data_IF_291760284698
#
_entry.id   IF_291760284698
#
_cell.length_a   1.000
_cell.length_b   1.000
_cell.length_c   1.000
_cell.angle_alpha   90.00
_cell.angle_beta   90.00
_cell.angle_gamma   90.00
#
_symmetry.space_group_name_H-M   'P 1'
#
loop_
_entity.id
_entity.type
_entity.pdbx_description
1 polymer ?
#
# COMPACT_ATOMS: atom_id res chain seq x y z
N UNK A 1 -1.30 8.81 -4.03
CA UNK A 1 -0.55 8.41 -4.14
C UNK A 1 -0.03 8.89 -5.68
N UNK A 2 1.49 9.03 -6.08
CA UNK A 2 2.04 8.80 -6.71
C UNK A 2 1.91 7.41 -7.83
N UNK A 3 1.99 7.24 -9.17
CA UNK A 3 1.86 6.72 -10.34
C UNK A 3 0.18 6.07 -10.36
N UNK A 4 -0.84 7.03 -9.22
CA UNK A 4 -2.16 6.59 -9.40
C UNK A 4 -3.16 7.25 -9.32
N UNK A 5 -4.25 7.00 -10.26
CA UNK A 5 -5.25 7.99 -10.66
C UNK A 5 -4.99 9.04 -11.60
N UNK A 6 -4.88 10.48 -11.03
CA UNK A 6 -4.72 11.31 -11.87
C UNK A 6 -3.58 12.04 -11.05
N UNK A 7 -2.53 11.55 -10.21
CA UNK A 7 -1.40 11.83 -9.84
C UNK A 7 -0.39 11.23 -10.84
N UNK A 8 0.83 12.11 -10.88
CA UNK A 8 2.11 11.91 -12.02
C UNK A 8 2.43 10.76 -11.71
N UNK A 9 3.31 10.34 -12.58
CA UNK A 9 4.24 9.11 -12.22
C UNK A 9 3.57 8.26 -13.91
N UNK A 10 4.60 7.64 -14.52
CA UNK A 10 4.65 6.42 -15.42
C UNK A 10 5.28 5.08 -15.26
N UNK A 11 5.60 4.21 -15.74
CA UNK A 11 3.44 3.60 -15.68
C UNK A 11 2.92 4.03 -14.72
N UNK A 12 1.66 3.56 -14.79
CA UNK A 12 0.31 4.12 -13.98
C UNK A 12 0.36 2.49 -12.90
N UNK A 13 -0.19 2.56 -11.89
CA UNK A 13 -0.62 1.53 -11.02
C UNK A 13 0.81 1.14 -10.53
N UNK A 14 1.81 1.42 -10.19
CA UNK A 14 3.14 1.06 -9.85
C UNK A 14 3.15 1.12 -7.95
N UNK A 15 3.09 0.41 -7.36
CA UNK A 15 3.39 0.26 -6.06
C UNK A 15 4.30 0.04 -5.74
N UNK A 16 5.72 1.42 -5.29
CA UNK A 16 6.62 1.35 -4.66
C UNK A 16 6.82 1.94 -2.95
N UNK A 17 7.34 0.90 -1.80
CA UNK A 17 7.25 1.51 -1.10
C UNK A 17 8.16 2.43 -0.55
N UNK A 18 9.08 3.12 -0.88
CA UNK A 18 9.67 4.15 -0.63
C UNK A 18 9.18 5.68 -1.70
N UNK A 19 8.69 4.84 -2.69
CA UNK A 19 7.75 6.43 -3.20
C UNK A 19 6.64 6.63 -2.32
N UNK A 20 6.24 5.72 -1.94
CA UNK A 20 4.94 5.75 -1.44
C UNK A 20 5.06 6.36 0.21
N UNK A 21 6.34 6.00 0.83
CA UNK A 21 6.52 6.87 1.73
C UNK A 21 6.84 8.28 1.96
N UNK A 22 7.57 8.52 0.58
CA UNK A 22 8.54 9.57 0.50
C UNK A 22 7.10 10.70 -0.02
N UNK A 23 5.67 9.52 -0.60
CA UNK A 23 4.63 10.85 -0.67
C UNK A 23 4.18 11.57 0.70
N UNK A 24 3.81 10.83 1.82
CA UNK A 24 3.69 11.30 3.32
C UNK A 24 4.55 12.53 3.59
N UNK A 25 6.13 12.97 3.17
CA UNK A 25 6.89 13.41 3.29
C UNK A 25 6.64 15.24 2.46
N UNK A 26 6.51 14.95 0.80
CA UNK A 26 6.01 15.76 -0.02
C UNK A 26 4.34 16.73 0.44
N UNK A 27 3.80 15.50 0.89
CA UNK A 27 2.18 16.36 1.59
C UNK A 27 2.46 17.22 2.99
N UNK A 28 3.53 16.91 3.78
CA UNK A 28 4.46 17.49 4.62
C UNK A 28 4.96 18.74 3.95
N UNK A 29 6.23 18.80 3.32
CA UNK A 29 6.57 20.03 2.57
C UNK A 29 5.32 20.82 2.05
N UNK A 30 4.49 20.48 0.94
CA UNK A 30 3.08 21.46 0.89
C UNK A 30 2.67 22.24 2.16
N UNK A 31 1.87 21.15 2.94
CA UNK A 31 1.38 21.78 3.98
C UNK A 31 2.15 22.80 4.74
N UNK A 32 3.13 22.51 4.91
CA UNK A 32 4.37 23.70 5.79
C UNK A 32 4.48 24.88 5.21
N UNK A 33 3.99 24.66 3.88
CA UNK A 33 3.95 26.02 2.73
C UNK A 33 2.53 26.72 3.36
N UNK A 34 1.68 26.39 3.85
CA UNK A 34 0.35 26.89 3.80
C UNK A 34 0.57 27.94 4.77
N UNK A 35 -0.29 29.35 5.17
CA UNK A 35 -0.08 30.42 5.41
C UNK A 35 -1.12 29.49 7.17
N UNK A 36 -2.37 28.81 6.64
CA UNK A 36 -2.91 28.75 7.56
C UNK A 36 -2.65 27.34 8.84
N UNK A 37 -1.07 27.20 8.25
CA UNK A 37 -1.03 25.34 8.72
C UNK A 37 -0.04 25.80 9.91
N UNK A 38 0.17 25.15 11.40
CA UNK A 38 1.01 25.31 12.08
C UNK A 38 1.78 24.12 11.48
N UNK A 39 3.18 24.33 11.17
CA UNK A 39 4.40 23.13 11.30
C UNK A 39 4.36 22.44 12.54
N UNK A 40 3.98 23.28 13.59
CA UNK A 40 4.87 22.15 14.70
C UNK A 40 3.56 21.42 15.39
N UNK A 41 2.55 21.37 14.73
CA UNK A 41 0.93 20.37 14.52
C UNK A 41 0.70 19.88 13.56
N UNK A 42 1.39 19.14 12.78
CA UNK A 42 1.23 18.56 11.39
C UNK A 42 0.83 16.62 11.81
N UNK A 43 0.16 16.16 11.61
CA UNK A 43 0.14 14.86 12.03
C UNK A 43 -0.45 13.75 10.32
N UNK A 44 -0.15 12.46 10.79
CA UNK A 44 -0.93 11.91 9.89
C UNK A 44 -1.59 10.58 9.99
N UNK A 45 -2.88 10.24 9.24
CA UNK A 45 -3.30 9.28 9.14
C UNK A 45 -2.94 8.11 8.37
N UNK A 46 -2.63 7.02 8.18
CA UNK A 46 -2.55 5.78 7.49
C UNK A 46 -3.60 5.08 7.38
N UNK A 47 -4.02 4.86 6.32
CA UNK A 47 -5.57 3.59 6.09
C UNK A 47 -4.77 2.78 5.51
N UNK A 48 -4.92 1.10 5.71
CA UNK A 48 -5.15 -0.28 5.74
C UNK A 48 -3.27 -0.53 5.13
N UNK A 49 -3.23 -0.46 3.65
CA UNK A 49 -1.62 -0.34 3.76
C UNK A 49 -0.70 0.27 3.42
N UNK A 50 -1.62 1.31 3.01
CA UNK A 50 -0.67 3.19 3.34
C UNK A 50 -0.29 3.29 5.22
N UNK A 51 -1.00 2.45 5.83
CA UNK A 51 -0.84 2.60 7.39
C UNK A 51 0.82 2.50 8.00
N UNK A 52 1.13 1.48 7.15
CA UNK A 52 2.66 1.04 7.44
C UNK A 52 3.47 2.01 6.71
N UNK A 53 3.14 2.16 5.53
CA UNK A 53 3.99 3.98 4.76
C UNK A 53 4.30 5.06 5.13
N UNK A 54 2.79 5.22 6.21
CA UNK A 54 2.44 6.23 7.12
C UNK A 54 3.75 5.98 7.95
N UNK A 55 3.70 5.19 8.91
CA UNK A 55 4.70 4.85 10.09
C UNK A 55 6.19 4.69 9.62
N UNK A 56 6.59 4.12 8.57
CA UNK A 56 7.59 4.67 7.81
C UNK A 56 7.93 6.25 7.83
N UNK A 57 7.07 6.91 7.12
CA UNK A 57 7.50 7.59 7.12
C UNK A 57 7.54 8.64 8.32
N UNK A 58 6.72 8.61 9.21
CA UNK A 58 6.61 9.01 10.65
C UNK A 58 8.18 9.15 11.72
N UNK A 59 8.82 7.73 11.01
CA UNK A 59 9.82 7.15 11.91
C UNK A 59 11.45 7.80 11.24
N UNK A 60 11.31 8.35 9.77
CA UNK A 60 12.17 9.38 9.37
C UNK A 60 11.84 11.04 9.37
N UNK A 61 10.62 11.22 9.51
CA UNK A 61 10.01 12.60 8.89
C UNK A 61 10.19 13.10 10.45
N UNK A 62 10.61 13.50 11.09
CA UNK A 62 10.53 14.52 11.94
C UNK A 62 9.36 15.76 12.62
N UNK A 63 9.06 15.93 11.37
CA UNK A 63 8.01 16.68 10.90
C UNK A 63 6.52 16.45 11.21
N UNK A 64 6.78 15.08 11.07
CA UNK A 64 5.37 14.78 11.55
C UNK A 64 5.10 14.77 13.13
N UNK A 65 4.04 15.06 13.88
CA UNK A 65 4.28 15.73 15.18
C UNK A 65 3.71 14.18 16.06
N UNK A 66 3.04 13.43 15.36
CA UNK A 66 1.85 12.31 15.33
C UNK A 66 1.52 11.66 14.34
N UNK A 67 0.97 10.58 14.70
CA UNK A 67 0.84 9.49 13.31
C UNK A 67 -0.64 8.51 14.17
N UNK A 68 -1.83 8.26 13.53
CA UNK A 68 -2.68 7.52 13.58
C UNK A 68 -2.63 6.52 12.19
N UNK A 69 -3.02 5.26 12.86
CA UNK A 69 -3.31 4.49 11.54
C UNK A 69 -4.87 3.38 11.74
N UNK A 70 -5.30 3.24 10.72
CA UNK A 70 -6.39 2.41 10.92
C UNK A 70 -6.83 1.47 9.84
N UNK A 71 -7.32 0.09 10.50
CA UNK A 71 -7.04 -0.70 9.34
C UNK A 71 -5.71 -1.46 9.26
N UNK A 72 -4.77 -0.84 9.36
CA UNK A 72 -3.27 -1.40 8.91
C UNK A 72 -2.74 -2.20 8.98
N UNK A 73 -1.64 -2.90 8.02
CA UNK A 73 -1.07 -4.43 7.55
C UNK A 73 0.08 -3.80 7.47
N UNK A 74 1.26 -4.54 7.44
CA UNK A 74 2.75 -4.66 6.82
C UNK A 74 2.48 -5.14 5.35
N UNK A 75 2.11 -4.30 4.47
CA UNK A 75 2.30 -4.45 2.68
C UNK A 75 3.42 -5.12 2.40
N UNK A 76 4.39 -4.90 3.25
CA UNK A 76 5.95 -5.32 2.77
C UNK A 76 5.92 -6.86 3.15
N UNK A 77 5.64 -6.83 4.48
CA UNK A 77 5.56 -8.77 4.93
C UNK A 77 4.84 -8.84 4.02
N UNK A 78 3.38 -8.84 4.22
CA UNK A 78 2.43 -9.97 3.71
C UNK A 78 2.90 -10.17 2.70
N UNK A 79 3.30 -9.30 1.26
CA UNK A 79 3.83 -9.64 0.04
C UNK A 79 5.41 -10.38 0.46
N UNK A 80 5.81 -10.24 0.65
CA UNK A 80 7.00 -10.91 1.15
C UNK A 80 7.06 -12.48 2.10
N UNK A 81 6.52 -12.39 2.80
CA UNK A 81 5.81 -13.70 3.49
C UNK A 81 4.41 -14.45 3.25
N UNK A 82 3.55 -14.14 2.79
CA UNK A 82 2.04 -14.20 2.44
C UNK A 82 1.22 -14.00 3.98
N UNK A 83 0.18 -14.29 3.61
CA UNK A 83 -0.95 -13.56 4.77
C UNK A 83 -0.56 -14.98 5.70
N UNK A 84 -0.57 -13.91 7.32
CA UNK A 84 0.18 -14.40 8.48
C UNK A 84 1.62 -15.71 8.43
N UNK A 85 2.03 -15.06 7.42
CA UNK A 85 3.68 -15.26 7.44
C UNK A 85 3.79 -17.23 6.58
N UNK A 86 2.87 -17.34 5.65
CA UNK A 86 2.01 -18.84 5.77
C UNK A 86 2.83 -19.37 4.41
N UNK A 87 3.75 -18.08 3.53
CA UNK A 87 3.97 -18.35 2.14
C UNK A 87 5.48 -18.97 2.58
N UNK A 88 5.93 -20.29 1.81
CA UNK A 88 6.75 -20.60 1.80
C UNK A 88 8.16 -20.15 1.22
N UNK A 89 9.69 -20.54 1.41
CA UNK A 89 10.54 -19.80 0.41
C UNK A 89 10.93 -20.59 -0.48
N UNK A 90 10.14 -21.79 -0.85
CA UNK A 90 9.79 -22.52 -1.96
C UNK A 90 9.08 -21.56 -3.27
N UNK A 91 7.73 -21.01 -2.63
CA UNK A 91 6.84 -20.60 -3.05
C UNK A 91 6.81 -19.29 -3.51
N UNK A 92 8.14 -18.40 -2.30
CA UNK A 92 8.64 -17.51 -2.50
C UNK A 92 9.63 -17.32 -3.24
N UNK A 93 10.23 -17.92 -3.95
CA UNK A 93 11.62 -18.76 -4.51
C UNK A 93 10.68 -18.38 -6.13
N UNK A 94 9.63 -19.35 -6.60
CA UNK A 94 9.02 -19.73 -7.86
C UNK A 94 8.32 -18.41 -8.09
N UNK A 95 7.21 -17.34 -7.04
CA UNK A 95 7.14 -16.12 -7.43
C UNK A 95 8.26 -15.12 -8.17
N UNK A 96 9.06 -15.02 -7.13
CA UNK A 96 10.56 -14.33 -8.24
C UNK A 96 10.75 -14.22 -9.20
N UNK A 97 10.71 -15.69 -9.30
CA UNK A 97 11.05 -16.18 -10.52
C UNK A 97 10.29 -15.90 -12.17
N UNK A 98 9.21 -16.05 -11.59
CA UNK A 98 7.85 -16.11 -12.56
C UNK A 98 8.03 -14.14 -12.45
N UNK A 99 8.33 -13.41 -11.47
CA UNK A 99 8.19 -12.10 -11.95
C UNK A 99 9.26 -11.60 -12.73
N UNK A 100 10.73 -12.55 -12.35
CA UNK A 100 12.00 -12.09 -13.19
C UNK A 100 11.49 -12.49 -15.00
N UNK A 101 10.44 -13.54 -15.13
CA UNK A 101 10.35 -13.73 -16.22
C UNK A 101 9.47 -12.53 -17.04
N UNK A 102 8.47 -11.94 -16.37
CA UNK A 102 7.23 -11.06 -16.90
C UNK A 102 8.67 -10.02 -16.80
N UNK A 103 9.17 -9.48 -16.38
CA UNK A 103 10.59 -8.71 -16.68
C UNK A 103 10.85 -8.48 -18.41
N UNK A 104 11.35 -9.65 -18.41
CA UNK A 104 11.62 -9.65 -19.99
C UNK A 104 10.39 -9.59 -20.68
N UNK A 105 9.26 -10.38 -20.69
CA UNK A 105 7.93 -9.44 -21.45
C UNK A 105 7.74 -8.43 -21.77
N UNK A 106 7.81 -7.94 -19.95
CA UNK A 106 7.65 -6.19 -20.14
C UNK A 106 8.02 -5.38 -20.76
N UNK A 107 9.62 -5.44 -20.82
CA UNK A 107 10.44 -4.99 -21.54
C UNK A 107 9.95 -5.16 -23.16
N UNK A 108 10.13 -6.51 -23.77
CA UNK A 108 9.89 -6.73 -25.13
C UNK A 108 8.53 -6.11 -25.41
N UNK A 109 7.49 -5.94 -24.61
CA UNK A 109 5.88 -5.29 -25.18
C UNK A 109 5.89 -3.84 -24.86
N UNK A 110 7.04 -2.96 -24.44
CA UNK A 110 7.93 -1.91 -24.02
C UNK A 110 6.64 -1.14 -23.07
N UNK A 111 5.98 -1.54 -22.29
CA UNK A 111 4.81 -2.01 -21.15
C UNK A 111 4.83 -2.68 -20.20
N UNK A 112 4.45 -2.23 -18.76
CA UNK A 112 4.30 -3.63 -18.00
C UNK A 112 3.12 -4.13 -18.16
N UNK A 113 2.97 -5.26 -17.79
CA UNK A 113 1.57 -6.04 -17.90
C UNK A 113 1.32 -6.15 -16.68
N UNK A 114 0.10 -5.83 -15.95
CA UNK A 114 -1.25 -5.87 -15.13
C UNK A 114 -1.57 -6.79 -14.25
N UNK A 115 -1.73 -6.85 -13.43
CA UNK A 115 -2.36 -8.42 -12.60
C UNK A 115 -4.01 -8.47 -13.01
N UNK A 116 -4.68 -9.16 -12.35
CA UNK A 116 -6.30 -9.10 -12.54
C UNK A 116 -6.81 -7.92 -11.96
N UNK A 117 -7.99 -7.77 -12.06
CA UNK A 117 -8.87 -7.05 -11.36
C UNK A 117 -8.76 -6.69 -10.09
N UNK A 118 -8.79 -5.94 -9.11
CA UNK A 118 -8.53 -6.37 -7.54
C UNK A 118 -9.45 -6.75 -6.71
N UNK A 119 -10.76 -6.19 -7.77
CA UNK A 119 -12.09 -6.49 -7.45
C UNK A 119 -12.93 -6.52 -8.78
N UNK A 120 -13.14 -8.08 -9.57
CA UNK A 120 -13.52 -7.69 -10.65
C UNK A 120 -14.92 -7.70 -10.95
N UNK A 121 -15.35 -7.43 -11.99
CA UNK A 121 -16.60 -6.50 -11.87
C UNK A 121 -17.95 -7.97 -11.80
N UNK A 122 -17.74 -8.95 -11.79
CA UNK A 122 -18.14 -10.13 -11.24
C UNK A 122 -17.93 -10.89 -10.25
N UNK A 123 -18.19 -11.03 -9.34
CA UNK A 123 -17.25 -12.03 -7.81
C UNK A 123 -17.37 -13.30 -8.36
N UNK A 124 -16.36 -14.15 -8.31
CA UNK A 124 -16.89 -15.88 -8.69
C UNK A 124 -17.83 -16.21 -7.86
N UNK A 125 -18.28 -17.45 -7.92
CA UNK A 125 -19.41 -18.04 -6.60
C UNK A 125 -18.64 -18.29 -5.48
N UNK A 126 -17.73 -18.81 -5.71
CA UNK A 126 -16.41 -19.85 -4.90
C UNK A 126 -15.69 -18.46 -3.85
N UNK A 127 -15.74 -17.42 -4.48
CA UNK A 127 -14.83 -16.36 -3.68
C UNK A 127 -14.73 -16.86 -2.18
N UNK A 128 -13.54 -16.50 -1.70
CA UNK A 128 -13.64 -16.33 -0.41
C UNK A 128 -14.59 -15.37 0.78
N UNK A 129 -14.26 -15.10 2.20
CA UNK A 129 -15.23 -13.91 2.72
C UNK A 129 -14.34 -12.75 2.62
N UNK A 130 -13.00 -12.42 2.25
CA UNK A 130 -12.09 -11.49 2.47
C UNK A 130 -12.97 -11.02 1.15
N UNK A 131 -12.34 -11.77 -0.15
CA UNK A 131 -12.55 -10.74 -1.51
C UNK A 131 -14.33 -10.97 -1.64
N UNK A 132 -15.09 -11.45 -0.82
CA UNK A 132 -16.75 -11.18 -0.61
C UNK A 132 -16.82 -9.67 -0.14
N UNK A 133 -16.22 -9.60 0.91
CA UNK A 133 -16.45 -7.84 1.81
C UNK A 133 -15.54 -6.96 1.15
N UNK A 134 -14.15 -7.12 0.27
CA UNK A 134 -13.87 -6.07 -0.43
C UNK A 134 -14.46 -5.69 -1.62
N UNK A 135 -14.94 -6.71 -2.21
CA UNK A 135 -15.97 -6.86 -3.35
C UNK A 135 -17.16 -5.64 -3.13
N UNK A 136 -18.13 -6.09 -1.63
CA UNK A 136 -19.19 -5.77 -1.53
C UNK A 136 -18.20 -4.15 -0.81
N UNK A 137 -17.67 -3.68 -0.72
CA UNK A 137 -17.15 -2.17 -0.48
C UNK A 137 -16.81 -1.52 -2.02
N UNK A 138 -15.90 -2.11 -2.31
CA UNK A 138 -15.46 -1.74 -3.34
C UNK A 138 -16.17 -1.49 -4.89
N UNK A 139 -17.09 -2.16 -5.17
CA UNK A 139 -17.62 -2.63 -6.50
C UNK A 139 -19.61 -2.08 -6.18
N UNK A 140 -19.64 -1.58 -4.93
CA UNK A 140 -20.95 -1.19 -4.61
C UNK A 140 -20.80 0.34 -4.38
N UNK A 141 -22.03 0.88 -3.60
CA UNK A 141 -22.43 2.61 -3.55
C UNK A 141 -21.28 3.02 -2.48
N UNK A 142 -21.24 1.87 -1.61
CA UNK A 142 -20.39 1.70 -0.41
C UNK A 142 -19.14 2.48 -0.30
N UNK A 143 -18.42 2.25 -1.70
CA UNK A 143 -17.12 3.05 -1.37
C UNK A 143 -16.07 2.34 -2.99
N UNK A 144 -17.16 2.53 -3.97
CA UNK A 144 -16.86 2.29 -5.55
C UNK A 144 -16.38 3.96 -5.66
N UNK A 145 -15.43 4.36 -6.65
CA UNK A 145 -14.78 5.34 -7.31
C UNK A 145 -14.38 4.85 -8.15
N UNK A 146 -14.76 6.04 -9.51
CA UNK A 146 -14.40 5.45 -10.83
C UNK A 146 -12.36 5.78 -11.25
N UNK A 147 -11.74 6.74 -10.11
CA UNK A 147 -10.37 6.58 -10.27
C UNK A 147 -9.46 5.61 -9.31
N UNK A 148 -10.50 5.06 -8.52
CA UNK A 148 -9.75 4.08 -7.37
C UNK A 148 -9.50 2.56 -8.16
N UNK A 149 -8.07 2.36 -7.41
CA UNK A 149 -7.59 1.10 -8.08
C UNK A 149 -8.09 -0.17 -7.62
N UNK A 150 -8.89 -0.05 -6.56
CA UNK A 150 -9.30 -1.33 -5.77
C UNK A 150 -10.54 -1.23 -6.18
N UNK A 151 -11.25 -0.50 -7.08
CA UNK A 151 -13.06 -0.83 -8.00
C UNK A 151 -12.14 -0.96 -8.81
N UNK A 152 -11.27 -0.72 -10.04
CA UNK A 152 -11.81 -0.37 -11.34
C UNK A 152 -9.88 -0.97 -12.12
N UNK A 153 -9.02 -1.57 -11.29
CA UNK A 153 -7.75 -1.62 -11.61
C UNK A 153 -7.00 -3.09 -11.42
N UNK A 154 -5.34 -2.62 -11.51
CA UNK A 154 -4.84 -3.71 -10.87
C UNK A 154 -3.39 -3.00 -10.70
N UNK A 155 -2.92 -3.70 -10.16
CA UNK A 155 -1.28 -2.99 -10.21
C UNK A 155 -0.54 -4.12 -11.00
N UNK A 156 0.88 -3.04 -11.46
CA UNK A 156 1.82 -3.46 -11.98
C UNK A 156 2.25 -4.76 -11.76
N UNK A 157 2.28 -6.30 -12.53
CA UNK A 157 2.55 -7.47 -12.31
C UNK A 157 3.88 -7.36 -10.95
N UNK A 158 5.01 -6.50 -11.50
CA UNK A 158 6.63 -6.89 -11.24
C UNK A 158 6.62 -5.53 -10.20
N UNK A 159 5.68 -4.83 -9.61
CA UNK A 159 5.56 -3.91 -8.47
C UNK A 159 5.70 -4.60 -7.41
N UNK A 160 5.09 -6.13 -7.19
CA UNK A 160 5.75 -7.31 -5.87
C UNK A 160 6.81 -7.07 -5.86
N UNK A 161 8.21 -7.06 -6.41
CA UNK A 161 9.43 -6.88 -6.18
C UNK A 161 10.04 -6.45 -5.14
N UNK A 162 9.73 -5.12 -5.41
CA UNK A 162 10.29 -4.00 -4.27
C UNK A 162 9.48 -4.12 -3.04
N UNK A 163 7.99 -4.53 -2.86
CA UNK A 163 7.38 -4.65 -1.70
C UNK A 163 8.00 -5.75 -1.12
N UNK A 164 8.24 -6.61 -2.03
CA UNK A 164 9.20 -8.43 -1.02
C UNK A 164 10.17 -7.87 0.03
N UNK A 165 10.75 -6.91 -1.03
CA UNK A 165 12.07 -6.49 -0.70
C UNK A 165 12.07 -5.43 0.21
N UNK A 166 11.49 -4.46 0.50
CA UNK A 166 11.24 -3.58 1.54
C UNK A 166 11.02 -3.83 3.04
N UNK A 167 12.29 -3.32 3.54
CA UNK A 167 12.08 -3.72 5.35
C UNK A 167 11.40 -2.90 5.81
N UNK A 168 9.89 -2.23 5.75
CA UNK A 168 9.44 -1.30 5.64
C UNK A 168 8.85 -0.73 7.35
N UNK A 169 8.85 -1.18 8.18
CA UNK A 169 8.66 -1.41 9.91
C UNK A 169 10.07 -1.43 10.16
N UNK A 170 11.26 -1.60 9.67
CA UNK A 170 12.75 -1.46 10.69
C UNK A 170 12.69 -0.58 11.37
N UNK A 171 12.44 1.32 11.25
CA UNK A 171 12.94 1.73 12.19
C UNK A 171 11.63 2.45 13.25
N UNK A 172 10.58 1.64 13.21
CA UNK A 172 9.54 2.54 13.77
C UNK A 172 9.50 2.44 15.25
N UNK A 173 10.59 2.07 16.18
CA UNK A 173 11.07 2.60 17.19
C UNK A 173 11.41 4.36 17.28
N UNK A 174 12.30 4.79 16.11
CA UNK A 174 12.44 6.26 15.82
C UNK A 174 11.04 7.04 15.96
N UNK A 175 9.80 6.63 16.15
CA UNK A 175 8.82 7.49 16.14
C UNK A 175 9.02 8.14 17.52
N UNK A 176 8.96 7.00 18.39
CA UNK A 176 9.44 7.52 19.88
C UNK A 176 10.09 9.27 20.06
N UNK A 177 9.70 9.81 20.92
CA UNK A 177 8.70 9.65 21.93
C UNK A 177 7.15 10.68 21.23
N UNK A 178 6.96 10.41 20.00
CA UNK A 178 5.86 11.35 19.44
C UNK A 178 4.78 10.26 19.84
N UNK A 179 3.39 10.81 19.63
CA UNK A 179 2.12 10.19 19.90
C UNK A 179 1.94 9.17 18.69
N UNK A 180 1.68 7.76 18.68
CA UNK A 180 1.47 6.55 17.74
C UNK A 180 -0.10 6.08 18.64
N UNK A 181 -0.99 6.40 17.13
CA UNK A 181 -2.84 5.55 17.87
C UNK A 181 -2.86 4.30 16.59
N UNK A 182 -2.98 3.76 16.83
CA UNK A 182 -3.35 2.28 16.17
C UNK A 182 -4.64 1.57 16.32
N UNK A 183 -5.28 1.88 15.66
CA UNK A 183 -6.91 1.73 14.86
C UNK A 183 -7.04 -0.25 14.55
N UNK A 184 -7.61 -1.37 15.01
CA UNK A 184 -7.84 -2.37 14.73
C UNK A 184 -8.89 -2.69 14.70
N UNK A 185 -9.85 -3.26 14.31
CA UNK A 185 -11.07 -4.42 14.25
C UNK A 185 -10.56 -5.63 15.26
N UNK A 186 -10.86 -6.20 16.32
CA UNK A 186 -10.90 -7.38 17.45
C UNK A 186 -10.62 -8.25 15.93
N UNK A 187 -11.98 -8.47 15.02
CA UNK A 187 -12.00 -9.48 13.82
C UNK A 187 -11.49 -9.30 12.71
N UNK A 188 -10.73 -7.74 12.19
CA UNK A 188 -10.52 -7.63 11.14
C UNK A 188 -9.01 -8.46 11.14
N UNK A 189 -8.93 -8.31 9.42
CA UNK A 189 -7.41 -9.07 9.02
C UNK A 189 -6.41 -8.56 9.11
N UNK A 190 -6.30 -6.83 8.97
CA UNK A 190 -5.46 -5.82 9.88
C UNK A 190 -4.89 -6.17 10.95
N UNK A 191 -5.14 -7.23 11.59
CA UNK A 191 -5.07 -7.54 13.23
C UNK A 191 -3.57 -8.30 13.18
N UNK A 192 -3.54 -8.79 12.09
CA UNK A 192 -1.91 -9.93 11.74
C UNK A 192 -0.55 -8.77 11.66
#
# INVERSE_FOLDING_TARGET
PSYTGESGGEPKNIASPDINTEDFSAAVDYLGLQSVVDRNRIGVIGICGFGGFSLSAASMDKRIKAVATTSMYDMCRVMANGWEDKMTNEERSKMLEQMGEQRWKDMAAGKPAYGQDLNPEKLPENADPIAKEYWDYYRTQRGYHERSINSNGSWATTSAYSLMNFPLLTHIKEISPRPVLIIVGDHAFSRY
#
